data_IF_656901384908
#
_entry.id   IF_656901384908
#
_cell.length_a   1.000
_cell.length_b   1.000
_cell.length_c   1.000
_cell.angle_alpha   90.00
_cell.angle_beta   90.00
_cell.angle_gamma   90.00
#
_symmetry.space_group_name_H-M   'P 1'
#
loop_
_entity.id
_entity.type
_entity.pdbx_description
1 polymer ?
#
# COMPACT_ATOMS: atom_id res chain seq x y z
N UNK A 1 22.65 -12.65 -22.58
CA UNK A 1 23.23 -11.32 -22.53
C UNK A 1 22.24 -10.50 -21.75
N UNK A 2 22.59 -9.65 -20.86
CA UNK A 2 21.99 -8.65 -19.44
C UNK A 2 21.44 -7.48 -19.83
N UNK A 3 20.70 -7.06 -19.59
CA UNK A 3 19.76 -5.70 -19.64
C UNK A 3 19.46 -5.20 -18.18
N UNK A 4 19.13 -4.00 -18.43
CA UNK A 4 18.88 -3.38 -16.86
C UNK A 4 17.54 -4.10 -16.94
N UNK A 5 16.51 -3.83 -15.98
CA UNK A 5 15.50 -4.37 -15.81
C UNK A 5 14.91 -2.51 -14.81
N UNK A 6 15.74 -2.16 -14.27
CA UNK A 6 15.34 -1.05 -13.44
C UNK A 6 16.66 0.39 -13.82
N UNK A 7 15.97 1.50 -13.87
CA UNK A 7 16.62 2.53 -13.93
C UNK A 7 17.06 3.60 -12.59
N UNK A 8 18.61 4.43 -12.80
CA UNK A 8 18.61 4.95 -11.68
C UNK A 8 17.64 6.19 -11.46
N UNK A 9 17.13 6.48 -9.83
CA UNK A 9 16.03 7.09 -9.35
C UNK A 9 14.88 6.26 -9.25
N UNK A 10 14.66 5.07 -9.62
CA UNK A 10 13.51 4.44 -9.63
C UNK A 10 13.10 4.06 -7.83
N UNK A 11 12.16 3.74 -7.64
CA UNK A 11 11.42 3.23 -6.42
C UNK A 11 11.48 1.99 -6.31
N UNK A 12 12.04 0.84 -5.90
CA UNK A 12 12.07 -0.31 -5.94
C UNK A 12 11.75 -0.83 -4.42
N UNK A 13 10.85 -2.14 -4.13
CA UNK A 13 10.77 -2.60 -2.88
C UNK A 13 11.98 -4.06 -2.79
N UNK A 14 12.84 -3.68 -1.75
CA UNK A 14 13.88 -4.79 -1.94
C UNK A 14 13.68 -6.06 -0.50
N UNK A 15 13.19 -7.21 -1.07
CA UNK A 15 12.37 -8.52 -0.79
C UNK A 15 13.59 -8.99 0.54
N UNK A 16 14.69 -9.08 0.38
CA UNK A 16 15.64 -9.68 1.28
C UNK A 16 16.03 -9.06 2.47
N UNK A 17 15.00 -7.18 2.10
CA UNK A 17 15.81 -6.00 3.67
C UNK A 17 14.49 -6.00 3.91
N UNK A 18 13.02 -5.74 3.30
CA UNK A 18 12.00 -5.76 3.59
C UNK A 18 11.43 -3.99 3.60
N UNK A 19 11.89 -3.39 2.66
CA UNK A 19 11.83 -1.96 2.89
C UNK A 19 11.97 -1.80 1.37
N UNK A 20 11.16 -0.34 1.33
CA UNK A 20 11.09 0.67 0.07
C UNK A 20 12.73 1.56 -0.05
N UNK A 21 13.53 0.94 -1.16
CA UNK A 21 13.88 2.09 -1.86
C UNK A 21 14.77 2.77 -2.89
N UNK A 22 15.21 3.51 -3.36
CA UNK A 22 15.81 3.87 -4.51
C UNK A 22 16.97 3.03 -5.08
N UNK A 23 17.03 3.75 -6.50
CA UNK A 23 17.79 2.85 -7.05
C UNK A 23 19.04 3.84 -7.32
N UNK A 24 20.29 3.69 -6.83
CA UNK A 24 21.38 4.71 -6.82
C UNK A 24 22.03 4.71 -7.81
N UNK A 25 22.60 3.31 -8.79
CA UNK A 25 23.31 3.24 -9.22
C UNK A 25 23.42 1.73 -9.77
N UNK A 26 22.87 1.69 -11.59
CA UNK A 26 22.76 0.58 -11.98
C UNK A 26 24.41 0.15 -12.35
N UNK A 27 24.30 -1.22 -12.10
CA UNK A 27 26.11 -1.57 -12.61
C UNK A 27 26.19 -3.18 -13.04
N UNK A 28 26.84 -2.26 -14.57
CA UNK A 28 27.03 -3.37 -15.69
C UNK A 28 28.22 -4.55 -15.20
N UNK A 29 28.37 -5.43 -15.10
CA UNK A 29 28.83 -6.62 -14.84
C UNK A 29 29.51 -7.05 -16.25
N UNK A 30 30.86 -7.19 -16.08
CA UNK A 30 31.75 -7.06 -17.46
C UNK A 30 32.65 -8.60 -17.44
N UNK A 31 32.66 -9.84 -18.39
CA UNK A 31 33.33 -10.48 -18.00
C UNK A 31 34.49 -10.61 -19.78
N UNK A 32 35.57 -10.73 -19.29
CA UNK A 32 36.83 -10.67 -20.45
C UNK A 32 35.92 -11.91 -21.70
N UNK A 33 36.57 -11.36 -22.72
CA UNK A 33 35.84 -11.64 -24.00
C UNK A 33 34.82 -11.51 -24.38
N UNK A 34 33.78 -10.82 -23.95
CA UNK A 34 32.62 -10.41 -24.25
C UNK A 34 32.32 -8.70 -24.20
N UNK A 35 31.46 -8.31 -25.26
CA UNK A 35 31.49 -6.94 -25.76
C UNK A 35 30.04 -6.58 -24.90
N UNK A 36 29.17 -6.85 -24.00
CA UNK A 36 28.07 -6.91 -23.45
C UNK A 36 27.96 -7.25 -22.30
N UNK A 37 27.77 -6.66 -21.18
CA UNK A 37 27.71 -7.25 -19.87
C UNK A 37 26.57 -8.45 -19.33
N UNK A 38 27.73 -9.19 -19.02
CA UNK A 38 27.06 -10.60 -18.30
C UNK A 38 26.31 -11.07 -17.27
N UNK A 39 25.79 -9.73 -16.02
CA UNK A 39 24.57 -9.43 -15.62
C UNK A 39 24.92 -8.16 -15.18
N UNK A 40 23.95 -7.59 -14.92
CA UNK A 40 23.43 -5.85 -14.03
C UNK A 40 22.78 -6.38 -12.55
N UNK A 41 23.22 -5.30 -11.78
CA UNK A 41 23.65 -5.62 -10.73
C UNK A 41 22.95 -4.09 -10.07
N UNK A 42 22.32 -3.73 -8.86
CA UNK A 42 21.86 -2.51 -8.45
C UNK A 42 22.42 -1.98 -7.16
N UNK A 43 22.91 -0.68 -6.90
CA UNK A 43 22.91 -0.18 -6.07
C UNK A 43 21.69 0.49 -5.29
N UNK A 44 21.10 0.23 -3.78
CA UNK A 44 19.98 0.93 -3.22
C UNK A 44 20.16 1.84 -2.37
N UNK A 45 21.62 1.90 -1.86
CA UNK A 45 22.09 2.43 -0.57
C UNK A 45 22.34 1.53 0.75
N UNK A 46 21.80 0.16 0.32
CA UNK A 46 21.84 -0.70 1.72
C UNK A 46 23.47 -1.65 1.87
N UNK A 47 24.60 -1.15 1.34
CA UNK A 47 25.80 -1.48 2.25
C UNK A 47 25.91 -2.48 1.22
N UNK A 48 25.42 -3.28 0.54
CA UNK A 48 25.52 -4.09 -1.08
C UNK A 48 24.79 -3.99 -1.95
N UNK A 49 25.22 -4.72 -3.18
CA UNK A 49 24.34 -4.85 -4.75
C UNK A 49 23.40 -5.78 -4.89
N UNK A 50 22.66 -5.42 -5.43
CA UNK A 50 21.36 -6.44 -5.49
C UNK A 50 21.16 -6.86 -6.82
N UNK A 51 20.41 -8.02 -6.76
CA UNK A 51 20.66 -8.89 -8.65
C UNK A 51 18.81 -8.39 -8.54
N UNK A 52 18.26 -7.65 -9.96
CA UNK A 52 16.85 -7.81 -10.21
C UNK A 52 15.86 -8.11 -9.83
N UNK A 53 16.04 -9.73 -9.48
CA UNK A 53 15.43 -10.94 -8.92
C UNK A 53 15.42 -10.68 -7.35
N UNK A 54 15.86 -9.63 -6.77
CA UNK A 54 15.66 -9.52 -5.81
C UNK A 54 15.00 -8.37 -5.26
N UNK A 55 14.22 -7.20 -6.55
CA UNK A 55 13.96 -6.26 -6.20
C UNK A 55 12.55 -6.47 -7.13
N UNK A 56 11.71 -5.55 -6.71
CA UNK A 56 10.01 -5.77 -6.98
C UNK A 56 9.63 -3.93 -7.27
N UNK A 57 8.49 -3.77 -8.48
CA UNK A 57 8.17 -2.43 -8.82
C UNK A 57 7.17 -2.17 -7.99
N UNK A 58 6.97 -0.47 -7.17
CA UNK A 58 5.98 -0.34 -7.22
C UNK A 58 4.27 -0.53 -8.02
N UNK A 59 3.34 -1.73 -8.04
CA UNK A 59 2.16 -1.54 -8.43
C UNK A 59 1.03 -1.05 -7.59
N UNK A 60 0.05 -0.59 -8.47
CA UNK A 60 -1.13 -0.64 -7.70
C UNK A 60 -1.81 -1.77 -7.02
N UNK A 61 -2.25 -1.99 -6.32
CA UNK A 61 -3.22 -3.02 -5.59
C UNK A 61 -4.67 -3.74 -6.64
N UNK A 62 -4.58 -4.31 -6.70
CA UNK A 62 -6.18 -4.79 -7.58
C UNK A 62 -6.93 -4.69 -6.51
N UNK A 63 -6.99 -4.75 -5.67
CA UNK A 63 -7.86 -4.69 -4.68
C UNK A 63 -8.08 -3.24 -3.90
N UNK A 64 -7.33 -2.28 -4.23
CA UNK A 64 -7.96 -1.29 -4.16
C UNK A 64 -8.50 -0.24 -4.75
N UNK A 65 -9.56 -1.22 -6.02
CA UNK A 65 -10.97 -0.75 -6.27
C UNK A 65 -12.18 -0.39 -5.59
N UNK A 66 -13.11 -0.26 -6.02
CA UNK A 66 -14.24 0.07 -5.46
C UNK A 66 -14.40 -0.95 -4.09
N UNK A 67 -14.03 -0.25 -2.99
CA UNK A 67 -14.35 -1.16 -1.63
C UNK A 67 -15.19 -1.23 -1.19
N UNK A 68 -16.26 -0.54 -1.57
CA UNK A 68 -17.93 -0.74 -1.24
C UNK A 68 -18.39 -0.25 0.10
N UNK A 69 -19.54 -0.85 0.46
CA UNK A 69 -20.30 0.00 1.82
C UNK A 69 -19.54 -0.87 2.86
N UNK A 70 -18.36 -0.97 3.70
CA UNK A 70 -18.02 -1.47 4.77
C UNK A 70 -18.76 -0.75 5.89
N UNK A 71 -19.86 -1.72 6.82
CA UNK A 71 -20.48 -1.70 7.66
C UNK A 71 -19.90 -2.76 8.87
N UNK A 72 -20.41 -2.24 10.15
CA UNK A 72 -20.62 -2.24 12.03
C UNK A 72 -21.62 -3.58 12.23
N UNK A 73 -21.47 -5.08 11.84
CA UNK A 73 -22.03 -5.63 12.41
C UNK A 73 -21.76 -5.95 14.01
N UNK A 74 -22.22 -6.49 15.06
CA UNK A 74 -22.34 -7.04 16.06
C UNK A 74 -22.25 -8.82 15.54
N UNK A 75 -21.38 -9.77 16.53
CA UNK A 75 -20.97 -10.89 16.57
C UNK A 75 -21.41 -10.88 17.89
N UNK A 76 -22.22 -12.23 17.89
CA UNK A 76 -22.25 -13.11 19.68
C UNK A 76 -20.80 -13.85 20.24
N UNK A 77 -20.13 -13.43 21.42
CA UNK A 77 -19.57 -13.83 22.14
C UNK A 77 -20.34 -15.17 22.31
N UNK A 78 -19.04 -16.41 22.12
CA UNK A 78 -19.97 -17.74 22.45
C UNK A 78 -18.99 -17.70 23.67
N UNK A 79 -17.94 -17.80 24.44
CA UNK A 79 -16.77 -18.04 25.12
C UNK A 79 -17.02 -17.08 26.10
N UNK A 80 -17.88 -16.21 26.52
CA UNK A 80 -17.85 -15.07 28.01
C UNK A 80 -19.23 -15.19 27.75
N UNK A 81 -19.09 -14.92 29.00
CA UNK A 81 -21.18 -14.80 29.67
C UNK A 81 -21.31 -13.08 29.61
N UNK A 82 -22.46 -12.78 29.32
CA UNK A 82 -22.89 -11.28 29.36
C UNK A 82 -22.74 -10.79 30.79
N UNK A 83 -22.84 -11.55 31.42
CA UNK A 83 -22.32 -10.95 32.91
C UNK A 83 -21.21 -10.87 33.57
N UNK A 84 -19.89 -11.67 33.04
CA UNK A 84 -18.97 -11.51 32.91
C UNK A 84 -18.49 -10.32 32.45
N UNK A 85 -18.81 -9.63 31.62
CA UNK A 85 -18.29 -8.56 30.62
C UNK A 85 -19.44 -7.41 30.87
N UNK A 86 -20.29 -7.16 31.86
CA UNK A 86 -21.54 -6.23 31.99
C UNK A 86 -20.89 -4.77 32.14
N UNK A 87 -19.49 -4.59 32.27
CA UNK A 87 -18.68 -3.56 31.99
C UNK A 87 -18.48 -2.88 30.65
N UNK A 88 -18.83 -3.43 29.71
CA UNK A 88 -18.88 -3.32 28.20
C UNK A 88 -19.45 -2.44 27.72
N UNK A 89 -19.54 -1.58 27.01
CA UNK A 89 -20.03 -1.01 26.01
C UNK A 89 -21.51 -1.72 25.48
N UNK A 90 -20.96 -3.22 25.39
CA UNK A 90 -22.26 -4.47 24.33
C UNK A 90 -21.78 -5.50 24.85
N UNK A 91 -21.85 -5.93 26.57
CA UNK A 91 -22.03 -7.24 26.83
C UNK A 91 -22.27 -8.49 26.00
N UNK A 92 -21.42 -9.48 26.04
CA UNK A 92 -21.81 -10.89 25.53
C UNK A 92 -21.49 -10.51 23.90
N UNK A 93 -21.03 -9.47 23.29
CA UNK A 93 -20.96 -9.35 21.88
C UNK A 93 -19.42 -8.36 21.34
N UNK A 94 -19.63 -8.43 20.40
CA UNK A 94 -18.48 -7.76 19.89
C UNK A 94 -18.32 -7.34 18.19
N UNK A 95 -17.45 -5.68 18.20
CA UNK A 95 -17.73 -5.49 16.33
C UNK A 95 -17.21 -6.19 15.02
N UNK A 96 -17.96 -6.87 14.42
CA UNK A 96 -16.70 -6.99 13.10
C UNK A 96 -17.32 -5.96 12.37
N UNK A 97 -16.34 -5.57 11.25
CA UNK A 97 -16.26 -4.91 10.13
C UNK A 97 -16.28 -5.51 9.09
N UNK A 98 -17.46 -5.85 8.60
CA UNK A 98 -18.03 -6.13 7.36
C UNK A 98 -17.53 -5.73 5.58
N UNK A 99 -16.60 -6.26 5.14
CA UNK A 99 -16.16 -5.58 3.98
C UNK A 99 -16.66 -6.57 2.59
N UNK A 100 -17.17 -7.33 2.93
CA UNK A 100 -18.27 -7.96 1.64
C UNK A 100 -19.52 -7.98 1.55
N UNK A 101 -20.30 -8.12 0.60
CA UNK A 101 -21.70 -8.38 0.31
C UNK A 101 -22.65 -9.52 1.66
N UNK A 102 -21.86 -10.13 1.66
CA UNK A 102 -22.28 -11.79 1.84
C UNK A 102 -22.43 -11.74 3.46
N UNK A 103 -21.95 -10.80 4.42
CA UNK A 103 -22.07 -10.33 6.04
C UNK A 103 -21.12 -11.77 6.49
N UNK A 104 -20.35 -12.56 5.85
CA UNK A 104 -19.97 -13.59 6.32
C UNK A 104 -18.46 -13.46 6.94
N UNK A 105 -17.87 -12.66 6.55
CA UNK A 105 -16.72 -12.36 6.90
C UNK A 105 -16.15 -10.63 7.00
N UNK A 106 -14.96 -10.59 7.57
CA UNK A 106 -14.28 -8.74 7.87
C UNK A 106 -13.36 -8.82 9.16
N UNK A 107 -13.15 -7.89 9.05
CA UNK A 107 -12.57 -7.26 10.31
C UNK A 107 -12.86 -7.96 11.77
N UNK A 108 -11.99 -8.27 12.30
CA UNK A 108 -12.78 -8.60 13.70
C UNK A 108 -11.28 -8.69 14.91
N UNK A 109 -11.14 -8.46 15.83
CA UNK A 109 -10.33 -8.18 17.10
C UNK A 109 -10.50 -9.43 17.67
N UNK A 110 -8.96 -9.94 18.56
CA UNK A 110 -9.14 -11.04 19.45
C UNK A 110 -10.14 -11.13 20.81
N UNK A 111 -11.05 -11.74 21.11
CA UNK A 111 -11.40 -11.22 22.55
C UNK A 111 -11.16 -10.93 23.81
N UNK A 112 -10.35 -11.41 23.87
CA UNK A 112 -8.99 -10.95 24.97
C UNK A 112 -8.74 -9.22 24.96
N UNK A 113 -8.47 -9.09 23.61
CA UNK A 113 -8.16 -7.74 22.85
C UNK A 113 -9.46 -6.69 23.24
N UNK A 114 -10.54 -7.52 22.91
CA UNK A 114 -11.97 -6.28 23.39
C UNK A 114 -11.91 -6.37 24.75
N UNK A 115 -11.74 -7.23 25.48
CA UNK A 115 -12.21 -7.28 26.37
C UNK A 115 -10.84 -6.55 27.83
N UNK A 116 -9.73 -6.11 27.10
CA UNK A 116 -9.47 -5.02 27.68
C UNK A 116 -9.61 -3.93 27.76
N UNK A 117 -10.06 -3.59 26.60
CA UNK A 117 -10.60 -2.23 26.17
C UNK A 117 -11.50 -1.96 25.13
N UNK A 118 -12.46 -2.31 25.65
CA UNK A 118 -13.91 -2.34 24.60
C UNK A 118 -13.95 -1.18 23.99
N UNK A 119 -14.16 0.22 24.46
CA UNK A 119 -14.21 1.44 24.06
C UNK A 119 -13.37 1.88 23.17
N UNK A 120 -12.16 1.60 23.40
CA UNK A 120 -10.78 2.00 21.68
C UNK A 120 -11.33 0.68 20.64
N UNK A 121 -11.44 -0.38 21.07
CA UNK A 121 -11.52 -1.57 20.01
C UNK A 121 -13.41 -0.93 19.60
N UNK A 122 -14.48 -0.47 20.07
CA UNK A 122 -15.69 0.58 18.79
C UNK A 122 -15.06 1.51 18.49
N UNK A 123 -13.91 2.34 18.98
CA UNK A 123 -13.91 3.60 17.84
C UNK A 123 -12.90 2.80 17.05
N UNK A 124 -12.00 1.71 16.84
CA UNK A 124 -11.28 1.23 15.81
C UNK A 124 -12.10 1.02 14.62
N UNK A 125 -13.28 -0.04 14.81
CA UNK A 125 -14.53 -0.55 14.36
C UNK A 125 -15.13 0.67 13.17
N UNK A 126 -15.43 1.66 13.69
CA UNK A 126 -15.72 3.05 13.64
C UNK A 126 -14.72 3.41 12.37
N UNK A 127 -13.24 3.57 12.81
CA UNK A 127 -12.73 4.56 12.00
C UNK A 127 -12.15 3.18 10.72
N UNK A 128 -12.39 1.80 10.81
CA UNK A 128 -12.32 1.02 9.81
C UNK A 128 -13.59 1.37 8.58
N UNK A 129 -15.06 1.13 9.49
CA UNK A 129 -15.73 0.82 8.63
C UNK A 129 -16.32 2.16 7.88
N UNK A 130 -15.57 3.10 8.68
CA UNK A 130 -15.52 4.78 7.81
C UNK A 130 -13.93 4.98 6.83
N UNK A 131 -13.53 4.17 6.87
CA UNK A 131 -12.12 4.21 6.01
C UNK A 131 -12.43 3.96 4.49
N UNK A 132 -13.13 3.26 3.90
CA UNK A 132 -13.63 3.53 2.22
C UNK A 132 -14.00 5.18 1.92
N UNK A 133 -14.76 5.98 2.83
CA UNK A 133 -15.31 6.89 2.27
C UNK A 133 -13.90 8.53 2.77
N UNK A 134 -13.44 7.93 3.49
CA UNK A 134 -12.23 9.18 4.12
C UNK A 134 -11.06 8.91 2.69
N UNK A 135 -11.28 7.40 1.58
CA UNK A 135 -10.64 7.04 0.53
C UNK A 135 -10.88 8.03 -0.36
N UNK A 136 -12.08 7.97 -0.51
CA UNK A 136 -12.81 8.46 -1.64
C UNK A 136 -12.54 10.17 -1.48
N UNK A 137 -13.09 10.40 -0.26
CA UNK A 137 -13.10 12.02 -0.12
C UNK A 137 -11.14 12.53 -0.30
N UNK A 138 -10.39 11.82 -0.12
CA UNK A 138 -9.00 12.07 -0.55
C UNK A 138 -8.79 12.01 -1.90
N UNK A 139 -9.47 11.42 -2.81
CA UNK A 139 -9.39 11.16 -4.13
C UNK A 139 -10.24 12.22 -4.70
N UNK A 140 -11.16 12.83 -3.95
CA UNK A 140 -12.09 14.14 -4.79
C UNK A 140 -11.06 15.27 -4.36
N UNK A 141 -10.35 15.21 -3.17
CA UNK A 141 -9.74 16.64 -2.95
C UNK A 141 -8.54 16.86 -3.75
N UNK A 142 -8.01 14.94 -4.32
CA UNK A 142 -6.88 15.66 -5.09
C UNK A 142 -7.72 15.59 -6.43
N UNK A 143 -8.38 15.14 -7.10
CA UNK A 143 -8.80 15.75 -8.30
C UNK A 143 -9.46 17.36 -8.36
N UNK A 144 -9.95 17.87 -6.91
CA UNK A 144 -10.87 19.05 -7.74
C UNK A 144 -9.19 19.73 -7.73
N UNK A 145 -7.73 19.48 -6.96
CA UNK A 145 -6.95 20.33 -7.09
C UNK A 145 -5.81 20.01 -8.69
N UNK A 146 -6.41 19.14 -9.36
CA UNK A 146 -5.86 18.52 -10.36
C UNK A 146 -6.86 19.04 -11.88
N UNK A 147 -7.79 19.65 -11.50
CA UNK A 147 -8.74 20.36 -12.51
C UNK A 147 -8.32 21.55 -12.57
N UNK A 148 -7.90 22.66 -11.72
CA UNK A 148 -7.66 23.52 -11.51
C UNK A 148 -6.47 24.07 -10.69
N UNK A 149 -4.65 23.42 -10.66
CA UNK A 149 -4.13 23.67 -9.97
C UNK A 149 -3.46 25.24 -9.49
N UNK A 150 -3.33 25.58 -10.58
CA UNK A 150 -3.25 27.37 -10.36
C UNK A 150 -4.28 28.13 -9.49
N UNK A 151 -5.51 27.96 -9.54
CA UNK A 151 -6.43 28.26 -8.95
C UNK A 151 -6.41 27.84 -7.18
N UNK A 152 -5.76 26.62 -7.23
CA UNK A 152 -6.19 25.93 -5.53
C UNK A 152 -5.47 26.78 -4.46
N UNK A 153 -5.63 27.34 -3.46
CA UNK A 153 -5.47 27.76 -2.43
C UNK A 153 -3.43 26.96 -2.29
N UNK A 154 -2.79 27.35 -1.53
CA UNK A 154 -1.98 26.97 -1.36
C UNK A 154 -1.87 25.78 -0.06
N UNK A 155 -2.80 26.11 0.40
CA UNK A 155 -3.09 25.00 1.89
C UNK A 155 -3.69 24.00 1.39
N UNK A 156 -4.44 23.98 0.37
CA UNK A 156 -5.59 22.72 -0.24
C UNK A 156 -4.72 22.13 -1.04
N UNK A 157 -3.80 22.78 -1.97
CA UNK A 157 -2.41 21.99 -2.15
C UNK A 157 -1.44 21.08 -1.57
N UNK A 158 -1.29 21.78 -0.12
CA UNK A 158 -0.55 20.83 0.20
C UNK A 158 -1.41 19.70 1.03
N UNK A 159 -2.47 19.66 1.52
CA UNK A 159 -3.42 18.87 1.99
C UNK A 159 -3.62 17.50 0.93
N UNK A 160 -3.97 18.11 -0.52
CA UNK A 160 -3.66 16.75 -2.05
C UNK A 160 -2.55 16.13 -1.95
N UNK A 161 -1.66 17.01 -1.45
CA UNK A 161 0.06 16.12 -1.96
C UNK A 161 0.00 15.21 -0.73
N UNK A 162 -0.35 15.80 0.79
CA UNK A 162 -0.63 14.99 1.81
C UNK A 162 -1.71 13.66 1.47
N UNK A 163 -2.82 13.93 0.98
CA UNK A 163 -3.82 12.64 0.38
C UNK A 163 -3.43 12.01 -0.35
N UNK A 164 -2.54 12.53 -1.75
CA UNK A 164 -1.69 11.53 -2.70
C UNK A 164 -0.98 10.51 -1.48
N UNK A 165 -0.17 11.23 -0.99
CA UNK A 165 1.37 10.06 -0.06
C UNK A 165 0.59 8.99 0.62
N UNK A 166 -0.89 9.43 1.49
CA UNK A 166 -1.61 8.41 2.30
C UNK A 166 -2.15 7.72 1.23
N UNK A 167 -2.98 8.03 0.30
CA UNK A 167 -3.28 6.80 -0.55
C UNK A 167 -2.08 6.02 -1.22
N UNK A 168 -1.19 6.35 -1.76
CA UNK A 168 -0.13 5.94 -2.22
C UNK A 168 0.72 4.63 -1.24
N UNK A 169 0.79 5.07 0.27
CA UNK A 169 1.09 3.87 1.07
C UNK A 169 0.15 3.34 1.26
N UNK A 170 -1.08 3.16 1.15
CA UNK A 170 -2.22 2.00 1.21
C UNK A 170 -2.10 1.53 0.09
N UNK A 171 -2.14 1.61 -1.55
CA UNK A 171 -2.63 0.91 -2.68
C UNK A 171 -1.46 0.78 -3.05
N UNK A 172 0.12 1.42 -2.92
CA UNK A 172 0.81 0.89 -3.78
C UNK A 172 1.27 -0.87 -2.79
N UNK A 173 1.67 -1.96 -3.70
CA UNK A 173 2.31 -3.04 -3.37
C UNK A 173 3.55 -3.32 -3.98
N UNK A 174 4.23 -4.34 -3.45
CA UNK A 174 5.40 -5.08 -4.52
C UNK A 174 4.91 -6.05 -5.23
N UNK A 175 5.49 -5.52 -6.36
CA UNK A 175 5.42 -6.64 -7.60
C UNK A 175 6.42 -7.17 -8.28
N UNK A 176 6.48 -8.58 -8.91
CA UNK A 176 7.66 -8.88 -9.68
C UNK A 176 7.95 -7.70 -10.58
N UNK A 177 9.65 -7.92 -10.70
CA UNK A 177 10.35 -6.90 -11.61
C UNK A 177 9.91 -7.09 -12.74
N UNK A 178 10.29 -6.05 -13.70
CA UNK A 178 9.73 -5.69 -14.88
C UNK A 178 10.70 -6.69 -16.30
N UNK A 179 9.98 -7.14 -17.13
CA UNK A 179 11.07 -7.77 -18.16
C UNK A 179 11.85 -6.45 -18.81
N UNK A 180 13.10 -7.40 -18.73
CA UNK A 180 14.27 -6.39 -19.41
C UNK A 180 13.59 -5.56 -20.38
N UNK A 181 14.35 -3.58 -20.36
CA UNK A 181 13.56 -3.13 -21.43
C UNK A 181 14.29 -4.07 -22.96
N UNK A 182 13.55 -3.65 -23.89
CA UNK A 182 14.07 -3.71 -25.21
C UNK A 182 14.47 -2.23 -25.76
N UNK A 183 15.58 -2.49 -26.92
CA UNK A 183 16.31 -1.25 -27.63
C UNK A 183 15.14 -1.13 -28.94
N UNK A 184 14.03 0.44 -28.05
CA UNK A 184 13.10 1.02 -29.16
C UNK A 184 12.41 1.82 -28.38
N UNK A 185 11.37 1.44 -27.10
CA UNK A 185 10.82 2.19 -26.07
C UNK A 185 11.12 3.40 -25.76
N UNK A 186 12.10 3.84 -26.15
CA UNK A 186 12.73 4.91 -25.51
C UNK A 186 12.55 6.32 -26.48
N UNK A 187 12.43 6.03 -27.49
CA UNK A 187 12.28 7.42 -28.65
C UNK A 187 11.08 7.87 -28.96
N UNK A 188 9.91 7.61 -28.14
CA UNK A 188 8.50 8.38 -28.84
C UNK A 188 8.29 9.12 -27.90
N UNK A 189 9.17 9.95 -26.72
CA UNK A 189 8.42 11.01 -25.81
C UNK A 189 8.84 12.28 -26.03
N UNK A 190 9.47 12.68 -27.29
CA UNK A 190 10.40 14.04 -27.08
C UNK A 190 9.78 14.24 -29.22
N UNK A 191 8.47 14.69 -29.34
CA UNK A 191 8.64 15.43 -30.55
C UNK A 191 6.88 15.90 -30.43
#
# INVERSE_FOLDING_TARGET
MARAQFQKGQKVWVESVGVWAQVEKVNPVWAKGFDEPVRITYDVGLGREFAAAELQVPSDNPAAGALGDWRILRARNKWQDPADCAHHPFPGSYPVVVTDKADWGGWRVPGAEYDRDPQRVEFQARLIAGAPELMDLARELMASVAEAPDDAPPETQRLARKAQAILRRMTEIAAPPPAPIQPGDGAEAEA
#
